data_IF_103253014946
#
_entry.id   IF_103253014946
#
_cell.length_a   1.000
_cell.length_b   1.000
_cell.length_c   1.000
_cell.angle_alpha   90.00
_cell.angle_beta   90.00
_cell.angle_gamma   90.00
#
_symmetry.space_group_name_H-M   'P 1'
#
loop_
_entity.id
_entity.type
_entity.pdbx_description
1 polymer ?
#
# COMPACT_ATOMS: atom_id res chain seq x y z
N UNK A 1 35.31 -23.98 -54.36
CA UNK A 1 35.94 -23.25 -53.01
C UNK A 1 34.81 -21.98 -52.62
N UNK A 2 33.98 -21.40 -52.25
CA UNK A 2 33.97 -20.16 -51.39
C UNK A 2 33.64 -20.29 -49.95
N UNK A 3 34.29 -19.12 -49.30
CA UNK A 3 34.31 -19.19 -47.61
C UNK A 3 32.97 -18.59 -47.49
N UNK A 4 32.31 -19.57 -46.57
CA UNK A 4 30.87 -19.19 -45.72
C UNK A 4 31.74 -18.28 -44.44
N UNK A 5 31.08 -16.91 -44.51
CA UNK A 5 31.29 -15.73 -43.52
C UNK A 5 30.04 -15.90 -42.60
N UNK A 6 30.22 -16.23 -41.32
CA UNK A 6 29.70 -16.59 -39.97
C UNK A 6 29.34 -14.91 -39.98
N UNK A 7 28.29 -13.99 -39.80
CA UNK A 7 27.93 -12.91 -38.71
C UNK A 7 28.08 -13.47 -37.53
N UNK A 8 28.85 -12.71 -36.87
CA UNK A 8 27.69 -12.15 -35.05
C UNK A 8 26.30 -12.07 -34.84
N UNK A 9 26.00 -12.29 -34.35
CA UNK A 9 24.36 -11.71 -34.06
C UNK A 9 24.93 -11.11 -32.69
N UNK A 10 25.05 -9.69 -32.57
CA UNK A 10 25.14 -8.65 -31.97
C UNK A 10 23.67 -8.41 -31.31
N UNK A 11 23.46 -9.31 -30.09
CA UNK A 11 22.56 -9.54 -29.06
C UNK A 11 21.93 -7.67 -28.38
N UNK A 12 21.82 -6.82 -28.56
CA UNK A 12 21.77 -5.42 -27.87
C UNK A 12 20.64 -5.75 -26.62
N UNK A 13 21.14 -5.62 -25.64
CA UNK A 13 20.89 -5.97 -23.99
C UNK A 13 19.29 -4.71 -24.43
N UNK A 14 17.84 -5.66 -23.99
CA UNK A 14 17.19 -4.43 -24.36
C UNK A 14 17.07 -3.40 -22.67
N UNK A 15 17.63 -2.67 -23.26
CA UNK A 15 16.91 -1.22 -22.30
C UNK A 15 15.79 -1.08 -21.82
N UNK A 16 15.30 -1.38 -20.73
CA UNK A 16 14.35 -1.21 -19.70
C UNK A 16 14.18 0.21 -19.83
N UNK A 17 13.29 0.75 -20.72
CA UNK A 17 13.09 1.78 -20.93
C UNK A 17 12.21 2.48 -19.38
N UNK A 18 13.07 3.25 -18.30
CA UNK A 18 12.79 3.59 -17.64
C UNK A 18 11.38 5.07 -18.04
N UNK A 19 10.14 4.52 -17.92
CA UNK A 19 9.07 5.57 -18.35
C UNK A 19 9.98 7.20 -17.81
N UNK A 20 10.22 7.87 -18.51
CA UNK A 20 10.83 9.08 -17.77
C UNK A 20 9.51 9.62 -17.57
N UNK A 21 9.04 10.07 -16.11
CA UNK A 21 8.21 10.84 -15.54
C UNK A 21 8.13 12.58 -16.38
N UNK A 22 7.32 13.17 -17.39
CA UNK A 22 7.49 14.58 -17.07
C UNK A 22 7.80 15.23 -16.71
N UNK A 23 8.73 16.28 -16.72
CA UNK A 23 8.42 17.60 -15.58
C UNK A 23 7.09 18.36 -15.18
N UNK A 24 6.08 18.05 -16.37
CA UNK A 24 4.81 18.54 -15.76
C UNK A 24 3.97 17.32 -14.98
N UNK A 25 4.23 16.44 -15.21
CA UNK A 25 4.03 15.82 -13.87
C UNK A 25 4.34 15.54 -12.86
N UNK A 26 5.75 15.92 -12.66
CA UNK A 26 6.53 15.86 -11.47
C UNK A 26 6.11 17.12 -10.68
N UNK A 27 5.78 18.27 -11.55
CA UNK A 27 5.31 19.72 -10.86
C UNK A 27 3.91 19.25 -10.50
N UNK A 28 3.18 18.78 -11.12
CA UNK A 28 1.90 18.07 -10.64
C UNK A 28 1.71 17.80 -9.14
N UNK A 29 2.74 16.46 -9.40
CA UNK A 29 3.04 15.51 -7.71
C UNK A 29 3.32 16.22 -6.91
N UNK A 30 4.33 17.09 -7.14
CA UNK A 30 4.75 18.01 -6.08
C UNK A 30 3.61 19.17 -5.47
N UNK A 31 2.54 19.67 -6.14
CA UNK A 31 1.99 20.26 -6.00
C UNK A 31 0.60 19.62 -4.96
N UNK A 32 0.61 18.40 -5.80
CA UNK A 32 -0.74 18.09 -4.82
C UNK A 32 -0.05 17.40 -3.68
N UNK A 33 1.23 16.86 -3.52
CA UNK A 33 1.85 16.33 -2.60
C UNK A 33 1.41 18.26 -1.38
N UNK A 34 2.08 18.99 -1.82
CA UNK A 34 1.96 19.97 -0.64
C UNK A 34 0.78 20.45 -0.29
N UNK A 35 -0.56 20.20 -1.15
CA UNK A 35 -1.75 20.27 -0.67
C UNK A 35 -2.10 19.45 0.53
N UNK A 36 -1.53 18.20 -0.09
CA UNK A 36 -1.81 17.13 0.90
C UNK A 36 -1.17 17.21 2.45
N UNK A 37 0.13 17.72 2.38
CA UNK A 37 1.07 17.91 3.67
C UNK A 37 -0.32 18.99 4.21
N UNK A 38 -0.36 19.78 3.90
CA UNK A 38 -0.76 20.80 4.53
C UNK A 38 -2.18 20.84 5.04
N UNK A 39 -3.24 20.35 4.37
CA UNK A 39 -4.15 19.92 5.01
C UNK A 39 -4.26 18.57 5.95
N UNK A 40 -3.41 17.67 5.78
CA UNK A 40 -3.25 16.70 6.95
C UNK A 40 -2.48 17.71 8.26
N UNK A 41 -1.50 18.59 8.53
CA UNK A 41 -1.27 19.55 9.03
C UNK A 41 -2.34 20.17 10.03
N UNK A 42 -3.00 20.92 8.90
CA UNK A 42 -4.13 21.56 9.65
C UNK A 42 -5.86 20.58 9.96
N UNK A 43 -5.79 19.63 9.74
CA UNK A 43 -6.78 18.46 10.31
C UNK A 43 -5.97 17.78 11.38
N UNK A 44 -4.76 17.98 12.06
CA UNK A 44 -4.01 17.35 13.49
C UNK A 44 -4.14 18.92 13.97
N UNK A 45 -4.11 20.25 13.76
CA UNK A 45 -3.99 21.27 14.07
C UNK A 45 -5.36 21.58 15.04
N UNK A 46 -6.51 22.05 13.85
CA UNK A 46 -7.39 22.45 13.85
C UNK A 46 -9.03 21.54 14.20
N UNK A 47 -8.78 20.39 13.37
CA UNK A 47 -9.62 19.25 13.21
C UNK A 47 -10.09 19.06 12.03
N UNK A 48 -10.61 17.70 11.49
CA UNK A 48 -11.18 17.77 9.84
C UNK A 48 -12.17 18.42 9.61
N UNK A 49 -13.31 18.74 10.73
CA UNK A 49 -14.54 19.37 10.48
C UNK A 49 -14.28 20.71 10.76
N UNK A 50 -13.72 21.33 11.02
CA UNK A 50 -13.24 22.90 11.53
C UNK A 50 -12.05 23.59 10.22
N UNK A 51 -11.38 22.83 9.53
CA UNK A 51 -10.40 22.87 8.35
C UNK A 51 -11.07 23.08 7.23
N UNK A 52 -11.39 24.32 6.31
CA UNK A 52 -12.10 24.43 4.86
C UNK A 52 -10.83 24.28 4.15
N UNK A 53 -11.64 24.01 2.76
CA UNK A 53 -10.69 24.11 1.72
C UNK A 53 -9.88 25.14 1.08
N UNK A 54 -10.57 26.33 1.60
CA UNK A 54 -9.49 28.13 1.59
C UNK A 54 -8.43 27.70 2.86
N UNK A 55 -8.87 27.34 3.82
CA UNK A 55 -7.56 27.31 4.72
C UNK A 55 -6.41 26.45 4.14
N UNK A 56 -6.90 25.05 4.29
CA UNK A 56 -5.44 24.67 2.89
C UNK A 56 -4.90 24.94 1.95
N UNK A 57 -5.39 25.77 0.98
CA UNK A 57 -5.27 26.64 -0.24
C UNK A 57 -3.88 27.51 0.38
N UNK A 58 -5.01 28.49 1.53
CA UNK A 58 -3.61 29.06 1.81
C UNK A 58 -2.88 28.61 2.31
N UNK A 59 -2.40 27.79 3.38
CA UNK A 59 -1.41 27.12 3.47
C UNK A 59 -0.56 26.36 2.51
N UNK A 60 -1.09 25.64 1.61
CA UNK A 60 -0.55 25.21 0.63
C UNK A 60 0.48 26.32 -0.58
N UNK A 61 0.10 27.42 -0.03
CA UNK A 61 0.35 28.59 -1.08
C UNK A 61 -0.21 28.35 -2.41
N UNK A 62 -1.39 27.89 -2.47
CA UNK A 62 -2.62 27.88 -3.67
C UNK A 62 -3.79 28.30 -4.06
N UNK A 63 -4.50 28.35 -4.66
CA UNK A 63 -5.14 28.50 -5.17
C UNK A 63 -6.54 27.76 -4.71
N UNK A 64 -7.82 28.18 -4.10
CA UNK A 64 -9.17 27.20 -4.11
C UNK A 64 -9.43 26.34 -5.32
N UNK A 65 -9.20 27.11 -6.88
CA UNK A 65 -8.88 26.51 -7.92
C UNK A 65 -8.32 25.45 -8.23
N UNK A 66 -6.97 25.88 -7.46
CA UNK A 66 -6.20 24.76 -7.71
C UNK A 66 -6.15 23.60 -6.90
N UNK A 67 -7.09 23.50 -5.86
CA UNK A 67 -7.13 22.82 -4.89
C UNK A 67 -7.90 21.89 -5.95
N UNK A 68 -9.39 22.40 -6.22
CA UNK A 68 -10.35 21.26 -7.24
C UNK A 68 -9.60 20.93 -8.71
N UNK A 69 -8.50 21.45 -8.84
CA UNK A 69 -8.07 20.34 -9.93
C UNK A 69 -7.35 19.15 -9.31
N UNK A 70 -7.23 19.04 -8.33
CA UNK A 70 -6.20 17.94 -7.94
C UNK A 70 -7.19 16.94 -6.84
N UNK A 71 -7.74 17.72 -5.81
CA UNK A 71 -9.04 16.51 -4.76
C UNK A 71 -10.48 17.43 -4.84
N UNK A 72 -11.44 16.64 -5.04
CA UNK A 72 -12.71 16.79 -5.49
C UNK A 72 -13.30 17.50 -3.89
N UNK A 73 -12.70 16.99 -2.61
CA UNK A 73 -13.58 17.14 -1.25
C UNK A 73 -12.21 17.32 -0.22
N UNK A 74 -12.45 17.57 1.01
CA UNK A 74 -11.68 17.04 1.99
C UNK A 74 -11.31 15.80 1.84
N UNK A 75 -12.29 14.90 1.99
CA UNK A 75 -12.25 13.57 2.26
C UNK A 75 -12.18 12.66 1.20
N UNK A 76 -11.56 13.42 -0.20
CA UNK A 76 -11.07 12.88 -1.20
C UNK A 76 -9.68 13.22 -0.77
N UNK A 77 -9.05 14.01 -0.61
CA UNK A 77 -7.71 14.64 -0.02
C UNK A 77 -7.33 13.12 1.04
N UNK A 78 -8.03 12.93 2.22
CA UNK A 78 -8.28 11.88 2.93
C UNK A 78 -7.83 10.53 2.32
N UNK A 79 -8.29 9.98 1.65
CA UNK A 79 -8.39 8.90 0.37
C UNK A 79 -7.12 8.58 -0.41
N UNK A 80 -6.53 9.67 -0.69
CA UNK A 80 -5.37 9.60 -1.20
C UNK A 80 -4.10 8.87 -0.31
N UNK A 81 -4.00 9.05 1.02
CA UNK A 81 -2.99 8.53 1.70
C UNK A 81 -3.84 6.53 1.22
N UNK A 82 -4.38 6.62 1.16
CA UNK A 82 -4.70 5.15 1.06
C UNK A 82 -4.19 4.73 -0.50
N UNK A 83 -4.32 5.11 -1.24
CA UNK A 83 -3.76 5.07 -2.88
C UNK A 83 -2.60 5.08 -2.74
N UNK A 84 -1.76 5.82 -1.73
CA UNK A 84 -0.29 5.86 -1.98
C UNK A 84 -0.01 5.09 -1.05
N UNK A 85 -0.62 4.07 -0.40
CA UNK A 85 0.12 2.89 0.73
C UNK A 85 -0.31 1.74 -0.41
N UNK A 86 -1.57 1.70 -0.97
CA UNK A 86 -1.75 0.92 -1.94
C UNK A 86 -0.50 0.53 -3.06
N UNK A 87 0.20 1.65 -3.43
CA UNK A 87 1.46 1.80 -4.17
C UNK A 87 2.62 1.26 -3.78
N UNK A 88 2.56 1.86 -2.55
CA UNK A 88 3.93 1.00 -1.43
C UNK A 88 3.59 -0.67 -1.52
N UNK A 89 2.28 -0.93 -1.29
CA UNK A 89 2.33 -2.57 -1.51
C UNK A 89 2.38 -3.29 -2.81
N UNK A 90 1.68 -2.55 -3.61
CA UNK A 90 2.58 -2.73 -5.17
C UNK A 90 3.92 -3.10 -5.14
N UNK A 91 4.59 -1.83 -4.98
CA UNK A 91 5.92 -1.70 -4.86
C UNK A 91 6.75 -3.39 -4.15
N UNK A 92 6.31 -3.51 -2.92
CA UNK A 92 6.89 -3.94 -2.75
C UNK A 92 6.98 -5.80 -2.56
N UNK A 93 5.97 -5.91 -3.44
CA UNK A 93 5.06 -7.51 -3.97
C UNK A 93 6.04 -7.69 -5.04
N UNK A 94 6.32 -6.01 -6.21
CA UNK A 94 7.07 -6.22 -7.38
C UNK A 94 8.47 -6.63 -6.72
N UNK A 95 9.29 -5.90 -5.98
CA UNK A 95 10.45 -5.43 -5.62
C UNK A 95 10.94 -6.81 -4.97
N UNK A 96 9.86 -7.66 -4.21
CA UNK A 96 10.51 -9.31 -3.77
C UNK A 96 11.55 -9.81 -4.62
N UNK A 97 11.94 -11.11 -3.88
CA UNK A 97 13.14 -11.16 -4.73
C UNK A 97 12.32 -12.45 -5.73
N UNK A 98 12.64 -12.78 -6.46
CA UNK A 98 12.11 -13.87 -7.48
C UNK A 98 11.98 -15.44 -7.14
N UNK A 99 12.90 -15.57 -6.32
CA UNK A 99 12.81 -17.26 -5.38
C UNK A 99 12.02 -17.47 -4.57
N UNK A 100 11.19 -16.43 -4.14
CA UNK A 100 10.00 -16.34 -3.02
C UNK A 100 8.91 -16.87 -2.94
N UNK A 101 8.66 -18.13 -2.39
CA UNK A 101 7.35 -18.31 -2.28
C UNK A 101 6.49 -17.30 -2.03
N UNK A 102 5.30 -17.43 -2.32
CA UNK A 102 3.87 -16.80 -1.81
C UNK A 102 3.70 -16.19 -0.68
N UNK A 103 4.61 -17.00 0.45
CA UNK A 103 4.47 -16.91 1.20
C UNK A 103 5.06 -15.68 2.26
N UNK A 104 6.66 -16.06 1.59
CA UNK A 104 7.67 -15.09 1.73
C UNK A 104 7.64 -13.48 1.02
N UNK A 105 6.72 -13.89 -0.19
CA UNK A 105 6.50 -12.40 -0.92
C UNK A 105 5.69 -11.88 0.04
N UNK A 106 4.95 -12.67 0.33
CA UNK A 106 3.21 -11.62 1.75
C UNK A 106 3.99 -11.43 2.60
N UNK A 107 5.30 -11.99 3.17
CA UNK A 107 5.79 -11.41 4.59
C UNK A 107 6.54 -10.52 4.04
N UNK A 108 7.36 -10.19 3.10
CA UNK A 108 8.41 -9.49 2.74
C UNK A 108 7.27 -8.02 2.49
N UNK A 109 6.43 -8.05 1.84
CA UNK A 109 5.57 -7.27 2.13
C UNK A 109 5.16 -6.44 2.77
N UNK A 110 4.31 -7.58 3.81
CA UNK A 110 3.76 -6.75 5.02
C UNK A 110 5.28 -6.15 6.00
N UNK A 111 6.37 -6.76 6.06
CA UNK A 111 7.38 -5.95 6.92
C UNK A 111 8.02 -4.50 6.10
N UNK A 112 7.86 -4.73 4.73
CA UNK A 112 8.17 -3.48 4.00
C UNK A 112 7.85 -2.25 4.56
N UNK A 113 6.21 -2.54 4.09
CA UNK A 113 5.76 -1.62 4.27
C UNK A 113 5.37 -1.05 5.73
N UNK A 114 5.10 -2.20 6.68
CA UNK A 114 5.47 -1.56 7.80
C UNK A 114 6.11 -0.59 8.59
N UNK A 115 7.51 -1.23 8.22
CA UNK A 115 8.56 -0.56 8.38
C UNK A 115 8.31 0.84 7.81
N UNK A 116 8.43 1.12 6.50
CA UNK A 116 8.50 2.45 5.76
C UNK A 116 7.27 3.22 6.50
N UNK A 117 5.75 2.62 6.92
CA UNK A 117 5.16 3.46 7.67
C UNK A 117 5.41 3.84 8.61
N UNK A 118 6.11 2.88 9.26
CA UNK A 118 6.32 3.20 10.93
C UNK A 118 7.47 4.76 11.00
N UNK A 119 8.24 4.55 10.16
CA UNK A 119 9.20 5.61 9.97
C UNK A 119 8.54 6.75 9.59
N UNK A 120 7.39 7.36 8.70
CA UNK A 120 6.89 8.09 8.22
C UNK A 120 6.08 8.97 9.16
N UNK A 121 6.46 10.14 10.13
CA UNK A 121 5.82 10.77 10.81
C UNK A 121 4.34 11.59 10.77
N UNK A 122 3.73 11.17 9.51
CA UNK A 122 2.57 11.47 8.49
C UNK A 122 1.91 10.19 9.32
N UNK A 123 2.11 9.16 8.81
CA UNK A 123 1.39 8.10 9.33
C UNK A 123 0.67 7.76 10.41
N UNK A 124 0.66 8.36 11.48
CA UNK A 124 0.10 8.78 12.84
C UNK A 124 -0.81 9.87 12.91
N UNK A 125 -0.60 10.61 12.30
CA UNK A 125 -1.64 12.14 12.52
C UNK A 125 -2.55 11.60 11.01
N UNK A 126 -2.30 10.95 9.85
CA UNK A 126 -3.82 10.07 9.40
C UNK A 126 -4.37 9.36 9.95
N UNK A 127 -3.68 8.51 10.86
CA UNK A 127 -4.38 7.04 11.91
C UNK A 127 -5.16 8.28 12.84
N UNK A 128 -4.68 8.80 13.33
CA UNK A 128 -5.46 10.03 14.35
C UNK A 128 -6.56 10.70 14.16
N UNK A 129 -6.64 11.05 12.71
CA UNK A 129 -7.72 11.85 11.75
C UNK A 129 -8.70 10.80 12.27
N UNK A 130 -8.25 10.02 11.12
CA UNK A 130 -9.53 8.72 10.95
C UNK A 130 -10.05 8.16 12.13
N UNK A 131 -9.34 8.02 13.28
CA UNK A 131 -9.48 7.48 14.25
C UNK A 131 -10.82 8.48 14.89
N UNK A 132 -10.39 9.91 14.79
CA UNK A 132 -11.20 10.71 15.42
C UNK A 132 -12.57 11.02 14.57
N UNK A 133 -12.29 11.23 13.14
CA UNK A 133 -13.55 11.88 12.20
C UNK A 133 -13.86 10.61 11.66
N UNK A 134 -15.09 10.33 11.78
CA UNK A 134 -16.03 9.23 10.76
C UNK A 134 -15.98 9.22 9.25
N UNK A 135 -16.14 10.74 9.12
CA UNK A 135 -15.76 11.00 7.65
C UNK A 135 -14.78 10.90 6.67
N UNK A 136 -13.56 10.98 7.25
CA UNK A 136 -12.25 11.08 7.02
C UNK A 136 -12.03 9.83 7.24
N UNK A 137 -12.58 8.39 8.23
CA UNK A 137 -12.48 7.47 7.94
C UNK A 137 -13.40 6.62 6.86
N UNK A 138 -14.80 7.13 6.48
CA UNK A 138 -15.36 6.54 5.49
C UNK A 138 -14.63 6.95 4.60
N UNK A 139 -13.97 8.01 4.25
CA UNK A 139 -13.26 7.91 2.89
C UNK A 139 -12.30 7.15 2.48
N UNK A 140 -11.13 6.80 3.93
CA UNK A 140 -10.25 5.44 3.30
C UNK A 140 -10.73 4.34 3.07
N UNK A 141 -12.16 3.89 3.49
CA UNK A 141 -12.72 2.88 3.61
C UNK A 141 -13.33 2.53 1.96
N UNK A 142 -13.77 3.88 2.03
CA UNK A 142 -13.88 3.31 0.22
C UNK A 142 -13.28 3.35 -1.07
N UNK A 143 -11.66 3.65 -0.55
CA UNK A 143 -10.88 3.37 -1.57
C UNK A 143 -9.67 1.75 -1.12
N UNK A 144 -10.13 1.05 -0.13
CA UNK A 144 -9.69 0.33 0.50
C UNK A 144 -10.52 -1.04 -0.85
N UNK A 145 -10.94 -0.99 -1.58
CA UNK A 145 -11.42 -2.40 -2.26
C UNK A 145 -10.54 -2.22 -3.47
N UNK A 146 -10.72 -0.91 -3.62
CA UNK A 146 -9.61 -0.44 -5.16
C UNK A 146 -7.96 -1.16 -4.77
N UNK A 147 -7.57 -0.33 -3.85
CA UNK A 147 -5.89 -0.63 -3.49
C UNK A 147 -5.93 -2.85 -3.50
N UNK A 148 -7.27 -3.31 -2.35
CA UNK A 148 -7.04 -4.81 -2.56
C UNK A 148 -7.23 -5.33 -3.92
N UNK A 149 -7.50 -4.87 -4.95
CA UNK A 149 -7.94 -5.73 -6.22
C UNK A 149 -6.69 -5.10 -6.61
N UNK A 150 -5.94 -3.86 -6.84
CA UNK A 150 -4.45 -3.76 -7.23
C UNK A 150 -3.64 -4.54 -6.78
N UNK A 151 -3.39 -4.94 -5.18
CA UNK A 151 -2.57 -5.64 -4.66
C UNK A 151 -3.00 -7.19 -5.10
N UNK A 152 -4.46 -7.35 -5.20
CA UNK A 152 -4.74 -8.92 -5.94
C UNK A 152 -3.73 -9.15 -7.50
N UNK A 153 -3.66 -7.95 -7.37
CA UNK A 153 -3.45 -8.63 -9.15
C UNK A 153 -1.96 -8.30 -9.49
N UNK A 154 -1.20 -7.35 -8.18
CA UNK A 154 0.35 -7.72 -8.39
C UNK A 154 0.90 -8.72 -7.72
N UNK A 155 0.15 -9.42 -6.92
CA UNK A 155 -0.10 -10.89 -6.05
C UNK A 155 0.07 -12.20 -7.47
N UNK A 156 -1.40 -11.73 -8.50
CA UNK A 156 -1.48 -12.78 -9.31
C UNK A 156 -0.52 -12.29 -10.52
N UNK A 157 -0.04 -11.69 -10.96
CA UNK A 157 1.57 -11.26 -11.95
C UNK A 157 2.38 -12.05 -11.07
N UNK A 158 2.84 -11.68 -10.12
CA UNK A 158 3.55 -12.06 -9.43
C UNK A 158 3.86 -14.33 -9.23
N UNK A 159 2.80 -15.09 -9.17
CA UNK A 159 2.49 -16.52 -9.05
C UNK A 159 2.55 -17.00 -10.41
N UNK A 160 2.48 -16.28 -10.88
CA UNK A 160 2.07 -16.69 -12.66
C UNK A 160 1.54 -18.33 -13.14
N UNK A 161 0.70 -18.56 -12.95
CA UNK A 161 0.01 -19.95 -12.87
C UNK A 161 -1.41 -20.25 -12.37
N UNK A 162 -2.61 -20.65 -12.85
CA UNK A 162 -3.75 -21.27 -12.59
C UNK A 162 -4.69 -20.56 -11.73
N UNK A 163 -5.85 -21.23 -11.65
CA UNK A 163 -6.84 -20.68 -10.64
C UNK A 163 -6.89 -20.51 -9.63
N UNK A 164 -6.19 -21.38 -9.02
CA UNK A 164 -5.95 -21.54 -7.26
C UNK A 164 -4.96 -20.77 -7.20
N UNK A 165 -4.38 -20.11 -7.80
CA UNK A 165 -3.29 -18.99 -7.87
C UNK A 165 -3.71 -17.27 -7.53
N UNK A 166 -5.01 -17.07 -8.13
CA UNK A 166 -5.83 -16.09 -8.23
C UNK A 166 -6.62 -16.18 -6.75
N UNK A 167 -6.72 -16.77 -6.16
CA UNK A 167 -7.59 -17.25 -5.19
C UNK A 167 -7.24 -16.79 -4.28
N UNK A 168 -5.43 -17.67 -4.58
CA UNK A 168 -4.86 -16.99 -2.73
C UNK A 168 -4.33 -15.85 -3.40
N UNK A 169 -3.72 -15.05 -4.30
CA UNK A 169 -3.58 -13.90 -4.66
C UNK A 169 -4.65 -12.92 -4.19
N UNK A 170 -5.75 -13.51 -4.15
CA UNK A 170 -7.44 -12.48 -3.51
C UNK A 170 -6.98 -12.62 -1.88
N UNK A 171 -6.77 -13.73 -1.39
CA UNK A 171 -6.95 -13.82 -0.02
C UNK A 171 -5.75 -13.11 0.28
N UNK A 172 -4.26 -13.19 -0.15
CA UNK A 172 -3.53 -12.72 0.37
C UNK A 172 -3.78 -11.17 0.34
N UNK A 173 -3.82 -10.81 -0.24
CA UNK A 173 -4.54 -9.18 -0.52
C UNK A 173 -5.51 -8.47 0.24
N UNK A 174 -6.73 -9.89 0.55
CA UNK A 174 -7.01 -9.73 1.88
C UNK A 174 -6.81 -9.18 2.98
N UNK A 175 -5.94 -10.24 3.60
CA UNK A 175 -5.13 -10.33 4.18
C UNK A 175 -3.62 -9.44 4.59
N UNK A 176 -3.43 -8.61 3.83
CA UNK A 176 -2.23 -7.78 3.61
C UNK A 176 -2.89 -6.67 4.43
N UNK A 177 -3.66 -5.25 4.12
CA UNK A 177 -4.95 -4.88 4.99
C UNK A 177 -5.20 -4.92 5.98
N UNK A 178 -6.08 -6.52 6.20
CA UNK A 178 -6.00 -6.39 8.00
C UNK A 178 -5.19 -6.95 8.57
N UNK A 179 -4.15 -7.03 8.38
CA UNK A 179 -2.79 -7.53 9.71
C UNK A 179 -2.19 -6.39 9.25
N UNK A 180 -1.86 -5.54 8.39
CA UNK A 180 -1.19 -4.15 9.10
C UNK A 180 -2.47 -3.61 9.66
N UNK A 181 -3.52 -3.39 9.45
CA UNK A 181 -4.18 -2.72 10.48
C UNK A 181 -4.58 -3.22 11.61
N UNK A 182 -3.91 -4.26 12.18
CA UNK A 182 -4.14 -4.79 13.46
C UNK A 182 -2.55 -4.57 13.85
N UNK A 183 -1.91 -4.68 12.98
CA UNK A 183 -0.39 -4.80 13.31
C UNK A 183 -0.20 -3.30 13.93
N UNK A 184 -0.59 -1.76 13.23
CA UNK A 184 -0.55 -0.69 13.61
C UNK A 184 -1.55 0.02 14.64
N UNK A 185 -2.66 -0.76 15.04
CA UNK A 185 -3.62 -0.91 16.41
C UNK A 185 -2.35 -1.13 17.39
N UNK A 186 -1.84 -2.22 17.70
CA UNK A 186 -1.38 -2.55 18.60
C UNK A 186 -0.04 -2.14 18.88
N UNK A 187 0.61 -1.69 17.57
CA UNK A 187 1.75 -0.67 17.88
C UNK A 187 1.55 0.63 18.49
N UNK A 188 0.63 1.04 18.15
CA UNK A 188 -0.13 2.28 18.66
C UNK A 188 0.03 2.35 20.32
N UNK A 189 -0.72 1.30 20.62
CA UNK A 189 -1.19 0.69 21.99
C UNK A 189 -0.06 0.30 23.36
N UNK A 190 0.82 -0.20 22.54
CA UNK A 190 2.18 -0.71 23.17
C UNK A 190 2.98 0.55 23.22
N UNK A 191 2.56 1.74 23.17
CA UNK A 191 4.13 2.90 23.24
C UNK A 191 5.21 2.67 22.05
N UNK A 192 5.05 2.02 20.82
CA UNK A 192 5.97 1.98 19.67
C UNK A 192 7.01 1.58 20.06
N UNK A 193 7.14 0.37 20.60
CA UNK A 193 8.35 -0.43 20.18
C UNK A 193 9.11 -0.55 18.77
N UNK A 194 9.99 -1.67 18.33
CA UNK A 194 9.81 -1.73 17.04
C UNK A 194 8.71 -2.80 16.28
N UNK A 195 7.75 -1.53 15.32
CA UNK A 195 7.32 -2.25 14.55
C UNK A 195 7.45 -3.83 13.94
N UNK A 196 8.36 -3.98 13.37
CA UNK A 196 8.67 -5.65 12.98
C UNK A 196 8.52 -6.83 14.42
N UNK A 197 8.42 -6.75 15.19
CA UNK A 197 8.00 -7.38 16.17
C UNK A 197 6.90 -7.51 16.62
N UNK A 198 6.18 -6.83 16.63
CA UNK A 198 4.31 -6.14 16.46
C UNK A 198 4.06 -7.06 15.55
N UNK A 199 4.53 -7.05 13.94
CA UNK A 199 4.09 -7.77 12.83
C UNK A 199 4.09 -9.22 13.31
N UNK A 200 5.31 -9.69 13.52
CA UNK A 200 5.48 -11.05 13.76
C UNK A 200 4.99 -11.75 15.28
N UNK A 201 4.20 -10.99 15.80
CA UNK A 201 3.42 -11.50 16.74
C UNK A 201 2.38 -12.03 16.00
N UNK A 202 1.53 -10.67 15.55
CA UNK A 202 0.38 -11.18 14.37
C UNK A 202 0.45 -11.86 13.50
N UNK A 203 1.66 -12.23 13.01
CA UNK A 203 1.81 -13.21 12.16
C UNK A 203 1.43 -14.74 13.25
N UNK A 204 2.52 -15.12 14.15
CA UNK A 204 2.12 -15.66 15.09
C UNK A 204 1.04 -16.23 15.04
N UNK A 205 0.02 -15.63 15.93
CA UNK A 205 -1.34 -15.59 16.13
C UNK A 205 -1.94 -16.18 15.30
N UNK A 206 -2.13 -15.54 14.08
CA UNK A 206 -2.79 -16.47 13.10
C UNK A 206 -2.44 -17.07 12.55
N UNK A 207 -0.72 -17.66 12.09
CA UNK A 207 -0.01 -19.54 12.30
C UNK A 207 -0.91 -19.97 13.63
N UNK A 208 -1.17 -20.08 14.55
CA UNK A 208 -1.79 -20.90 15.56
C UNK A 208 -3.15 -21.21 15.68
N UNK A 209 -4.11 -20.40 14.85
CA UNK A 209 -5.45 -19.74 14.61
C UNK A 209 -5.40 -21.17 13.52
N UNK A 210 -4.62 -21.26 12.53
CA UNK A 210 -5.09 -21.60 11.23
C UNK A 210 -4.14 -23.28 11.80
N UNK A 211 -3.36 -23.86 13.10
CA UNK A 211 -3.06 -24.90 13.18
C UNK A 211 -3.86 -25.42 13.73
N UNK A 212 -4.85 -24.35 14.86
CA UNK A 212 -6.09 -25.23 15.62
C UNK A 212 -7.22 -25.56 14.73
N UNK A 213 -7.19 -24.76 14.17
CA UNK A 213 -8.52 -25.23 12.57
C UNK A 213 -7.76 -26.32 11.74
N UNK A 214 -6.64 -26.44 11.74
CA UNK A 214 -6.64 -28.18 11.15
C UNK A 214 -6.40 -29.55 11.74
N UNK A 215 -6.12 -28.82 12.85
CA UNK A 215 -6.71 -30.26 13.95
C UNK A 215 -8.13 -30.53 13.99
N UNK A 216 -8.55 -29.63 13.92
CA UNK A 216 -10.78 -29.63 14.26
C UNK A 216 -11.10 -30.44 12.81
N UNK A 217 -10.34 -30.22 11.59
CA UNK A 217 -11.12 -31.03 10.71
C UNK A 217 -10.62 -32.74 10.76
N UNK A 218 -11.70 -33.49 11.02
CA UNK A 218 -12.36 -35.14 10.72
C UNK A 218 -11.76 -35.02 9.48
N UNK A 219 -10.44 -36.28 9.81
CA UNK A 219 -9.87 -36.54 8.56
C UNK A 219 -11.21 -37.58 7.56
N UNK A 220 -11.12 -36.88 6.35
CA UNK A 220 -12.17 -37.95 5.34
C UNK A 220 -11.97 -39.23 5.52
N UNK A 221 -12.16 -40.17 5.83
CA UNK A 221 -11.87 -41.29 5.91
C UNK A 221 -12.26 -42.00 4.34
N UNK A 222 -11.00 -41.94 3.51
CA UNK A 222 -11.55 -42.77 2.12
C UNK A 222 -12.34 -43.89 2.32
N UNK A 223 -13.59 -43.84 1.23
CA UNK A 223 -14.37 -45.09 0.93
C UNK A 223 -14.26 -44.96 -0.33
#
# INVERSE_FOLDING_TARGET
MPKSLLRPEDGEPERRTATVVSLNERKQALVRDTIWEAAIDLFAEKGFDETTIEHIAAAAGTSRRSFFRYYESKSDLMAQGILSYGTSLTDAIRDSPVTNSPWEVFRHTLLTVAKASAANPRTKQVMEIAQRYPAARQAQIARIAEVQDQVAEAFSERFKKGSKDRTTARILAALTHSLLGVTFQNWFESGRGDIAVTLEQVLANLSEMACSATALTPERRAK
#
